data_IF_527858392281
#
_entry.id   IF_527858392281
#
_cell.length_a   1.000
_cell.length_b   1.000
_cell.length_c   1.000
_cell.angle_alpha   90.00
_cell.angle_beta   90.00
_cell.angle_gamma   90.00
#
_symmetry.space_group_name_H-M   'P 1'
#
loop_
_entity.id
_entity.type
_entity.pdbx_description
1 polymer ?
#
# COMPACT_ATOMS: atom_id res chain seq x y z
N UNK A 1 7.98 -1.96 -3.82
CA UNK A 1 7.04 -1.37 -2.88
C UNK A 1 5.82 -2.31 -3.25
N UNK A 2 5.61 -3.41 -4.21
CA UNK A 2 4.62 -3.88 -4.76
C UNK A 2 4.32 -5.49 -3.47
N UNK A 3 6.04 -5.43 -3.43
CA UNK A 3 6.70 -6.61 -2.36
C UNK A 3 6.13 -6.29 -0.63
N UNK A 4 6.10 -5.45 -0.38
CA UNK A 4 5.26 -4.83 0.82
C UNK A 4 3.62 -5.07 1.17
N UNK A 5 3.54 -5.48 0.41
CA UNK A 5 1.99 -6.40 0.63
C UNK A 5 1.63 -7.48 1.68
N UNK A 6 3.05 -7.84 1.96
CA UNK A 6 3.21 -9.16 3.00
C UNK A 6 2.26 -8.68 4.40
N UNK A 7 2.70 -7.60 4.67
CA UNK A 7 1.72 -7.34 5.74
C UNK A 7 0.42 -7.64 5.93
N UNK A 8 -0.24 -7.89 5.01
CA UNK A 8 -1.60 -8.17 4.92
C UNK A 8 -1.58 -9.78 5.70
N UNK A 9 -0.31 -10.33 5.56
CA UNK A 9 -0.15 -11.84 5.79
C UNK A 9 0.38 -12.36 7.70
N UNK A 10 0.95 -10.80 7.94
CA UNK A 10 1.56 -10.91 9.07
C UNK A 10 0.07 -10.84 9.98
N UNK A 11 -0.72 -10.09 10.00
CA UNK A 11 -2.22 -10.06 10.94
C UNK A 11 -2.56 -11.50 11.05
N UNK A 12 -2.80 -12.41 10.01
CA UNK A 12 -3.24 -13.48 10.29
C UNK A 12 -2.44 -14.76 10.48
N UNK A 13 -1.11 -14.52 10.10
CA UNK A 13 0.06 -15.41 10.83
C UNK A 13 0.19 -14.85 12.18
N UNK A 14 0.58 -13.80 12.81
CA UNK A 14 0.42 -13.49 13.99
C UNK A 14 -0.68 -13.99 15.45
N UNK A 15 -1.64 -13.82 14.76
CA UNK A 15 -3.13 -14.11 15.53
C UNK A 15 -3.51 -15.34 15.44
N UNK A 16 -2.80 -16.49 14.66
CA UNK A 16 -3.22 -17.89 14.33
C UNK A 16 -3.02 -18.62 15.65
N UNK A 17 -3.96 -19.83 16.06
CA UNK A 17 -3.84 -20.08 16.99
C UNK A 17 -3.70 -22.09 16.48
N UNK A 18 -3.17 -22.41 15.62
CA UNK A 18 -3.14 -23.71 15.01
C UNK A 18 -1.71 -24.12 14.92
N UNK A 19 -0.91 -25.16 15.85
CA UNK A 19 0.14 -25.73 16.08
C UNK A 19 0.20 -26.72 14.54
N UNK A 20 0.99 -26.21 13.14
CA UNK A 20 1.17 -26.36 12.21
C UNK A 20 1.81 -25.89 11.18
N UNK A 21 3.22 -26.27 11.25
CA UNK A 21 4.34 -26.09 9.88
C UNK A 21 4.24 -24.58 9.27
N UNK A 22 5.40 -23.96 10.29
CA UNK A 22 6.36 -23.11 9.91
C UNK A 22 6.94 -22.54 8.43
N UNK A 23 6.71 -23.59 7.73
CA UNK A 23 7.57 -23.93 6.47
C UNK A 23 7.11 -23.40 5.50
N UNK A 24 5.76 -23.17 4.98
CA UNK A 24 5.46 -22.11 4.55
C UNK A 24 5.11 -20.90 4.04
N UNK A 25 5.98 -20.31 5.70
CA UNK A 25 5.99 -18.80 5.34
C UNK A 25 7.52 -18.54 4.54
N UNK A 26 8.03 -19.41 4.89
CA UNK A 26 9.81 -19.09 4.63
C UNK A 26 9.63 -18.27 3.11
N UNK A 27 9.02 -18.23 1.84
CA UNK A 27 9.25 -18.76 0.61
C UNK A 27 8.19 -17.43 -0.02
N UNK A 28 7.23 -17.01 1.05
CA UNK A 28 6.19 -15.96 0.77
C UNK A 28 7.20 -14.37 1.44
N UNK A 29 8.17 -14.71 2.29
CA UNK A 29 9.14 -13.74 3.20
C UNK A 29 9.82 -12.68 2.61
N UNK A 30 10.18 -13.57 1.42
CA UNK A 30 11.40 -12.92 0.44
C UNK A 30 11.14 -11.70 -0.08
N UNK A 31 9.76 -10.91 -0.14
CA UNK A 31 9.68 -10.05 -1.07
C UNK A 31 10.14 -8.86 -0.58
N UNK A 32 9.89 -8.54 0.59
CA UNK A 32 10.46 -7.58 1.40
C UNK A 32 12.37 -7.45 1.32
N UNK A 33 12.94 -8.47 1.31
CA UNK A 33 14.39 -8.03 1.32
C UNK A 33 14.73 -7.74 -0.07
N UNK A 34 13.90 -7.79 -1.48
CA UNK A 34 14.68 -7.01 -2.31
C UNK A 34 14.57 -5.98 -2.23
N UNK A 35 13.12 -5.21 -1.83
CA UNK A 35 12.99 -3.86 -1.13
C UNK A 35 14.30 -3.14 -0.39
N UNK A 36 14.68 -4.09 0.07
CA UNK A 36 16.11 -3.93 1.14
C UNK A 36 17.54 -3.68 0.56
N UNK A 37 17.32 -4.28 -0.62
CA UNK A 37 18.43 -4.40 -1.10
C UNK A 37 18.66 -3.53 -2.38
N UNK A 38 17.27 -2.69 -2.38
CA UNK A 38 17.10 -2.14 -4.19
C UNK A 38 17.99 -0.99 -4.36
N UNK A 39 18.71 -0.25 -3.37
CA UNK A 39 19.14 1.40 -2.98
C UNK A 39 19.98 2.09 -4.49
N UNK A 40 20.92 0.32 -4.11
CA UNK A 40 21.97 1.34 -5.18
C UNK A 40 21.09 1.22 -6.99
N UNK A 41 20.28 0.32 -7.15
CA UNK A 41 19.43 -0.41 -8.08
C UNK A 41 18.75 0.71 -8.91
N UNK A 42 18.24 1.20 -7.52
CA UNK A 42 16.84 2.67 -8.05
C UNK A 42 18.03 3.85 -8.13
N UNK A 43 19.18 3.78 -7.29
CA UNK A 43 20.05 5.22 -7.72
C UNK A 43 20.37 5.36 -8.83
N UNK A 44 21.10 4.30 -9.75
CA UNK A 44 21.44 4.06 -10.88
C UNK A 44 20.37 4.11 -11.45
N UNK A 45 19.21 3.75 -11.66
CA UNK A 45 17.68 3.55 -12.60
C UNK A 45 17.42 5.21 -12.86
N UNK A 46 17.92 5.86 -11.79
CA UNK A 46 17.05 7.10 -11.87
C UNK A 46 17.98 8.34 -12.26
N UNK A 47 19.85 7.95 -12.28
CA UNK A 47 20.57 8.75 -12.55
C UNK A 47 20.52 8.29 -14.35
N UNK A 48 20.29 7.18 -14.41
CA UNK A 48 19.90 6.97 -16.08
C UNK A 48 19.18 7.45 -16.29
N UNK A 49 17.62 7.66 -15.98
CA UNK A 49 16.56 8.21 -16.31
C UNK A 49 16.46 9.40 -16.29
N UNK A 50 17.34 10.39 -16.07
CA UNK A 50 17.12 11.65 -15.93
C UNK A 50 18.17 12.46 -17.58
N UNK A 51 18.93 11.51 -18.24
CA UNK A 51 19.06 11.71 -19.65
C UNK A 51 18.30 11.22 -20.15
N UNK A 52 17.19 10.65 -19.84
CA UNK A 52 16.29 9.77 -21.21
C UNK A 52 15.52 11.15 -21.95
N UNK A 53 15.53 11.41 -23.51
CA UNK A 53 14.65 12.29 -23.66
C UNK A 53 13.37 12.27 -23.42
N UNK A 54 12.35 12.88 -23.63
CA UNK A 54 11.10 12.66 -23.17
C UNK A 54 10.68 11.86 -23.79
N UNK A 55 9.32 10.68 -23.50
CA UNK A 55 9.26 9.36 -23.84
C UNK A 55 8.02 9.34 -23.13
N UNK A 56 6.92 8.04 -24.23
CA UNK A 56 5.79 7.92 -23.80
C UNK A 56 5.02 8.84 -22.35
N UNK A 57 5.00 7.73 -21.31
CA UNK A 57 4.59 8.96 -20.29
C UNK A 57 5.22 9.87 -19.35
N UNK A 58 6.72 9.73 -19.67
CA UNK A 58 7.74 10.63 -19.25
C UNK A 58 7.84 11.74 -19.83
N UNK A 59 7.49 12.99 -18.85
CA UNK A 59 7.78 14.18 -19.60
C UNK A 59 8.82 14.90 -19.41
N UNK A 60 9.44 15.81 -20.33
CA UNK A 60 10.57 16.93 -20.16
C UNK A 60 10.55 16.97 -18.44
N UNK A 61 11.67 17.18 -17.98
CA UNK A 61 11.96 17.36 -16.21
C UNK A 61 10.95 16.72 -15.55
N UNK A 62 11.01 14.89 -15.50
CA UNK A 62 10.33 14.32 -14.78
C UNK A 62 11.01 14.32 -13.75
N UNK A 63 10.59 14.36 -12.13
CA UNK A 63 10.73 13.87 -10.93
C UNK A 63 11.00 12.81 -10.22
N UNK A 64 12.04 12.57 -11.17
CA UNK A 64 13.02 11.26 -10.59
C UNK A 64 13.45 11.19 -9.25
N UNK A 65 14.09 12.45 -8.85
CA UNK A 65 14.20 12.40 -7.28
C UNK A 65 13.28 12.46 -6.26
N UNK A 66 11.68 12.31 -6.78
CA UNK A 66 10.54 11.52 -5.73
C UNK A 66 10.75 10.14 -5.68
N UNK A 67 10.90 9.45 -6.96
CA UNK A 67 11.35 8.17 -6.92
C UNK A 67 12.50 7.34 -5.83
N UNK A 68 13.35 8.19 -5.35
CA UNK A 68 14.08 8.04 -4.58
C UNK A 68 13.78 8.40 -3.58
N UNK A 69 13.31 9.46 -2.78
CA UNK A 69 12.48 9.71 -1.76
C UNK A 69 11.18 8.30 -1.50
N UNK A 70 10.45 8.22 -2.38
CA UNK A 70 9.49 6.99 -2.27
C UNK A 70 10.64 5.67 -2.18
N UNK A 71 11.87 5.28 -2.91
CA UNK A 71 12.28 4.30 -2.44
C UNK A 71 13.00 4.06 -1.02
N UNK A 72 13.45 4.95 -0.77
CA UNK A 72 14.18 5.20 1.11
C UNK A 72 12.68 5.12 1.70
N UNK A 73 11.89 5.66 2.01
CA UNK A 73 10.07 5.40 2.52
C UNK A 73 10.08 4.20 2.33
N UNK A 74 10.45 3.53 1.34
CA UNK A 74 9.86 1.99 1.51
C UNK A 74 11.13 0.84 2.06
N UNK A 75 11.88 1.33 1.89
CA UNK A 75 13.33 0.73 3.16
C UNK A 75 12.74 0.84 4.34
N UNK A 76 12.66 2.04 4.59
CA UNK A 76 12.10 2.12 6.31
C UNK A 76 10.56 1.15 6.52
N UNK A 77 10.25 1.38 5.73
CA UNK A 77 8.61 0.40 5.84
C UNK A 77 9.21 -0.85 6.18
N UNK A 78 9.97 -1.65 4.82
CA UNK A 78 10.66 -2.90 5.30
C UNK A 78 11.06 -3.26 6.51
N UNK A 79 11.80 -2.07 6.73
CA UNK A 79 13.11 -2.65 8.10
C UNK A 79 12.07 -3.04 8.99
N UNK A 80 10.64 -2.28 9.39
CA UNK A 80 9.46 -2.08 10.24
C UNK A 80 8.98 -3.90 10.44
N UNK A 81 8.27 -3.96 8.64
CA UNK A 81 8.20 -5.20 8.63
C UNK A 81 8.94 -6.60 9.00
N UNK A 82 10.03 -6.21 8.29
CA UNK A 82 11.09 -7.27 9.21
C UNK A 82 11.40 -6.87 10.64
N UNK A 83 11.21 -6.19 11.42
CA UNK A 83 11.84 -6.05 12.24
C UNK A 83 9.69 -6.33 13.48
N UNK A 84 8.45 -6.55 12.70
CA UNK A 84 7.66 -7.32 13.17
C UNK A 84 7.76 -8.59 12.76
N UNK A 85 8.15 -9.38 11.88
CA UNK A 85 8.50 -10.87 11.45
C UNK A 85 9.47 -11.13 12.40
N UNK A 86 10.44 -10.75 13.18
CA UNK A 86 11.20 -11.02 14.09
C UNK A 86 10.42 -11.45 15.11
N UNK A 87 9.07 -11.01 15.35
CA UNK A 87 8.17 -11.63 16.57
C UNK A 87 6.82 -13.10 16.48
N UNK A 88 6.96 -12.96 14.51
CA UNK A 88 6.13 -14.43 14.81
C UNK A 88 5.96 -15.44 15.59
N UNK A 89 7.78 -15.79 15.69
CA UNK A 89 8.38 -16.69 16.47
C UNK A 89 7.79 -16.56 17.97
N UNK A 90 7.41 -15.55 18.57
CA UNK A 90 7.45 -15.04 20.11
C UNK A 90 6.19 -15.37 20.06
N UNK A 91 4.96 -15.45 19.33
CA UNK A 91 3.45 -15.50 19.36
C UNK A 91 3.04 -17.05 20.45
N UNK A 92 3.60 -17.67 20.23
CA UNK A 92 3.31 -18.96 21.13
C UNK A 92 3.80 -18.74 22.90
N UNK A 93 4.59 -17.66 22.79
CA UNK A 93 4.98 -17.21 24.18
C UNK A 93 4.46 -16.27 24.96
N UNK A 94 3.46 -15.57 24.48
CA UNK A 94 2.11 -14.87 24.94
C UNK A 94 0.75 -15.11 25.14
N UNK A 95 0.61 -14.61 26.44
CA UNK A 95 -0.81 -15.50 26.85
C UNK A 95 -1.85 -14.76 25.97
N UNK A 96 -2.99 -16.01 25.53
CA UNK A 96 -3.70 -15.82 24.79
C UNK A 96 -5.00 -14.65 25.60
N UNK A 97 -5.07 -14.73 26.38
CA UNK A 97 -5.57 -13.78 26.68
C UNK A 97 -5.04 -12.12 26.43
N UNK A 98 -3.84 -12.08 26.23
CA UNK A 98 -3.01 -10.69 26.13
C UNK A 98 -2.93 -10.52 24.58
N UNK A 99 -2.87 -11.59 23.78
CA UNK A 99 -2.79 -11.15 22.12
C UNK A 99 -4.45 -10.90 22.09
N UNK A 100 -5.33 -12.28 22.73
CA UNK A 100 -7.14 -11.61 22.06
C UNK A 100 -7.20 -10.29 22.23
N UNK A 101 -7.02 -9.68 22.92
CA UNK A 101 -7.43 -7.81 23.51
C UNK A 101 -6.93 -7.18 21.84
N UNK A 102 -5.72 -7.35 21.38
CA UNK A 102 -5.08 -6.55 20.20
C UNK A 102 -5.37 -7.53 19.18
N UNK A 103 -6.02 -8.37 19.23
CA UNK A 103 -6.09 -9.02 17.57
C UNK A 103 -7.00 -8.71 16.42
N UNK A 104 -8.49 -8.22 16.89
CA UNK A 104 -9.12 -7.32 16.10
C UNK A 104 -9.09 -6.39 15.77
N UNK A 105 -8.36 -5.06 16.41
CA UNK A 105 -7.59 -3.71 15.63
C UNK A 105 -6.27 -3.94 14.86
N UNK A 106 -5.31 -4.91 15.16
CA UNK A 106 -4.12 -5.34 14.68
C UNK A 106 -4.72 -5.83 13.68
N UNK A 107 -5.41 -6.96 13.24
CA UNK A 107 -5.65 -7.62 12.16
C UNK A 107 -6.55 -6.66 10.91
N UNK A 108 -7.44 -5.96 11.76
CA UNK A 108 -8.31 -4.70 10.53
C UNK A 108 -7.11 -3.99 10.12
N UNK A 109 -6.23 -3.03 10.88
CA UNK A 109 -4.98 -2.47 10.78
C UNK A 109 -3.90 -3.07 9.62
N UNK A 110 -3.69 -3.92 9.92
CA UNK A 110 -2.80 -4.65 9.07
C UNK A 110 -3.29 -5.24 7.29
N UNK A 111 -4.67 -5.49 7.54
CA UNK A 111 -5.46 -5.52 6.11
C UNK A 111 -5.23 -4.27 5.57
N UNK A 112 -5.66 -3.03 6.20
CA UNK A 112 -6.14 -2.21 5.90
C UNK A 112 -4.68 -1.44 4.85
N UNK A 113 -3.71 -1.33 5.83
CA UNK A 113 -2.42 -1.20 5.60
C UNK A 113 -1.55 -1.42 4.25
N UNK A 114 -1.97 -2.75 4.09
CA UNK A 114 -1.59 -3.98 2.86
C UNK A 114 -2.25 -3.31 1.40
N UNK A 115 -3.33 -3.20 1.86
CA UNK A 115 -4.41 -2.75 0.54
C UNK A 115 -3.79 -1.07 0.29
N UNK A 116 -3.90 -0.46 1.17
CA UNK A 116 -3.24 1.10 0.75
C UNK A 116 -1.80 0.91 -0.13
N UNK A 117 -1.11 0.07 0.30
CA UNK A 117 0.53 -0.71 -0.17
C UNK A 117 0.37 -0.74 -1.40
N UNK A 118 -0.92 -1.71 -1.65
CA UNK A 118 -1.24 -2.14 -2.88
C UNK A 118 -1.68 -1.41 -3.75
N UNK A 119 -2.61 -0.24 -3.74
CA UNK A 119 -3.34 0.72 -4.30
C UNK A 119 -2.06 1.62 -4.92
N UNK A 120 -1.36 2.30 -3.94
CA UNK A 120 -0.25 3.12 -3.79
C UNK A 120 0.87 2.54 -4.68
N UNK A 121 1.21 1.58 -4.64
CA UNK A 121 2.39 0.65 -6.37
C UNK A 121 1.60 0.48 -6.82
N UNK A 122 0.35 0.10 -7.32
CA UNK A 122 -0.42 0.09 -8.70
C UNK A 122 -0.62 1.84 -9.22
N UNK A 123 -1.04 2.36 -8.23
CA UNK A 123 -0.88 4.33 -8.82
C UNK A 123 0.65 4.19 -9.41
N UNK A 124 1.40 4.13 -8.86
CA UNK A 124 2.68 4.78 -8.91
C UNK A 124 2.79 3.67 -10.71
N UNK A 125 2.99 2.31 -10.64
CA UNK A 125 3.04 1.34 -11.71
C UNK A 125 2.17 1.88 -12.95
N UNK A 126 0.82 2.29 -12.70
CA UNK A 126 0.15 2.97 -14.12
C UNK A 126 -0.30 4.00 -13.96
N UNK A 127 1.08 5.10 -13.33
CA UNK A 127 1.30 6.87 -13.46
C UNK A 127 -0.49 7.48 -13.09
N UNK A 128 -1.07 6.91 -12.37
CA UNK A 128 -2.55 7.52 -12.28
C UNK A 128 -2.19 7.98 -10.50
N UNK A 129 -2.91 8.90 -10.50
CA UNK A 129 -3.88 9.65 -9.28
C UNK A 129 -4.01 8.60 -8.56
N UNK A 130 -3.01 8.50 -6.78
CA UNK A 130 -3.66 7.69 -6.07
C UNK A 130 -4.94 7.40 -4.87
N UNK A 131 -5.70 8.07 -5.94
CA UNK A 131 -7.42 7.96 -5.13
C UNK A 131 -7.93 6.80 -4.58
N UNK A 132 -7.62 5.64 -4.80
CA UNK A 132 -7.72 4.60 -4.63
C UNK A 132 -7.19 4.08 -2.68
N UNK A 133 -5.99 4.79 -2.77
CA UNK A 133 -5.26 4.73 -1.45
C UNK A 133 -6.38 4.97 -0.53
N UNK A 134 -6.51 6.06 -0.64
CA UNK A 134 -7.22 7.09 0.52
C UNK A 134 -7.97 6.62 1.28
N UNK A 135 -8.65 5.53 1.05
CA UNK A 135 -10.06 5.17 2.06
C UNK A 135 -9.51 3.98 2.87
N UNK A 136 -8.30 3.11 2.50
CA UNK A 136 -7.44 2.18 3.35
C UNK A 136 -6.58 3.35 4.31
N UNK A 137 -5.99 4.02 3.69
CA UNK A 137 -5.24 4.64 4.69
C UNK A 137 -6.08 5.45 5.89
N UNK A 138 -7.50 6.01 5.59
CA UNK A 138 -7.65 6.64 6.33
C UNK A 138 -8.52 5.96 7.22
N UNK A 139 -8.75 4.51 7.15
CA UNK A 139 -9.41 3.50 8.02
C UNK A 139 -8.20 2.84 9.15
N UNK A 140 -7.00 2.62 8.26
CA UNK A 140 -5.68 2.10 8.95
C UNK A 140 -5.22 3.02 10.08
N UNK A 141 -5.58 4.24 9.48
CA UNK A 141 -4.82 5.90 10.67
C UNK A 141 -5.83 5.82 11.64
N UNK A 142 -6.78 5.73 11.42
CA UNK A 142 -8.20 5.17 12.63
C UNK A 142 -7.65 4.46 13.40
N UNK A 143 -7.88 3.10 12.78
CA UNK A 143 -7.14 1.74 13.63
C UNK A 143 -5.75 1.99 14.59
N UNK A 144 -4.75 3.04 13.94
CA UNK A 144 -3.63 2.88 14.61
C UNK A 144 -4.09 3.89 15.79
N UNK A 145 -4.85 4.78 15.52
CA UNK A 145 -5.24 5.96 16.66
C UNK A 145 -5.94 5.11 18.01
N UNK A 146 -7.10 4.04 17.28
CA UNK A 146 -7.51 3.29 18.50
C UNK A 146 -6.82 2.07 18.62
N UNK A 147 -6.01 1.98 18.62
CA UNK A 147 -5.07 0.64 19.43
C UNK A 147 -3.90 1.76 20.57
N UNK A 148 -3.15 2.47 19.78
CA UNK A 148 -2.51 3.40 20.52
C UNK A 148 -3.36 4.16 21.95
N UNK A 149 -4.62 4.42 21.98
CA UNK A 149 -5.34 4.47 23.17
C UNK A 149 -5.36 3.32 23.92
N UNK A 150 -6.00 2.10 23.51
CA UNK A 150 -6.16 0.89 24.34
C UNK A 150 -5.11 0.61 24.81
N UNK A 151 -3.75 0.25 24.26
CA UNK A 151 -2.39 0.12 24.51
C UNK A 151 -2.21 1.33 25.55
N UNK A 152 -2.32 2.40 25.41
CA UNK A 152 -2.06 3.59 26.41
C UNK A 152 -2.95 3.24 27.90
N UNK A 153 -4.21 2.89 27.65
CA UNK A 153 -4.84 2.21 29.20
C UNK A 153 -4.10 1.08 29.94
N UNK A 154 -4.12 -0.48 28.76
CA UNK A 154 -3.67 -1.32 29.17
C UNK A 154 -2.38 -1.53 30.10
N UNK A 155 -1.36 -0.49 29.39
CA UNK A 155 -0.72 -0.29 30.29
C UNK A 155 -0.66 0.57 32.13
N UNK A 156 -1.85 1.10 31.58
CA UNK A 156 -1.85 1.87 33.31
C UNK A 156 -2.45 1.10 34.08
N UNK A 157 -3.77 0.16 33.63
CA UNK A 157 -3.96 -0.63 34.18
C UNK A 157 -3.53 -1.49 34.97
N UNK A 158 -2.41 -2.33 34.93
CA UNK A 158 -1.00 -2.88 35.58
C UNK A 158 -1.09 -4.13 35.42
N UNK A 159 -1.66 -4.79 33.85
CA UNK A 159 -1.78 -6.26 33.33
C UNK A 159 -0.15 -6.69 33.49
N UNK A 160 0.40 -7.56 33.68
CA UNK A 160 1.58 -8.23 33.91
C UNK A 160 3.08 -8.01 32.77
N UNK A 161 3.95 -6.85 33.17
CA UNK A 161 3.84 -5.68 31.97
C UNK A 161 5.13 -6.41 31.23
N UNK A 162 5.84 -7.53 31.85
CA UNK A 162 6.70 -8.25 31.34
C UNK A 162 6.25 -9.76 30.33
N UNK A 163 4.81 -9.92 30.60
CA UNK A 163 4.29 -11.12 29.81
C UNK A 163 3.09 -10.16 28.83
N UNK A 164 3.24 -8.88 28.55
CA UNK A 164 2.22 -8.30 27.77
C UNK A 164 2.99 -7.37 26.74
N UNK A 165 4.92 -7.36 27.14
CA UNK A 165 6.29 -6.41 26.14
C UNK A 165 5.77 -7.40 25.15
N UNK A 166 5.51 -8.69 24.45
CA UNK A 166 5.98 -8.76 22.99
C UNK A 166 4.52 -8.29 22.44
N UNK A 167 3.15 -8.50 22.61
CA UNK A 167 1.93 -8.10 22.39
C UNK A 167 2.38 -6.50 21.95
N UNK A 168 2.34 -5.99 23.19
CA UNK A 168 2.34 -4.67 22.69
C UNK A 168 3.44 -4.24 22.10
N UNK A 169 4.82 -4.50 22.00
CA UNK A 169 5.65 -3.92 21.11
C UNK A 169 5.27 -4.17 19.22
N UNK A 170 4.55 -5.61 19.34
CA UNK A 170 3.74 -5.94 18.52
C UNK A 170 3.12 -5.00 17.62
N UNK A 171 1.82 -4.47 18.71
CA UNK A 171 0.98 -3.97 17.80
C UNK A 171 1.84 -2.17 18.10
N UNK A 172 2.52 -1.59 19.12
CA UNK A 172 3.69 -0.99 18.61
C UNK A 172 4.11 -0.83 17.26
N UNK A 173 4.78 -1.21 16.94
CA UNK A 173 5.44 -1.44 15.21
C UNK A 173 4.81 -1.39 14.35
N UNK A 174 3.19 -1.89 14.31
CA UNK A 174 2.08 -2.19 13.48
C UNK A 174 1.66 -0.69 12.97
N UNK A 175 1.81 0.31 14.40
CA UNK A 175 1.41 1.65 14.49
C UNK A 175 2.22 2.05 13.65
N UNK A 176 3.64 2.01 13.82
CA UNK A 176 4.90 2.61 13.16
C UNK A 176 4.80 1.96 11.77
N UNK A 177 4.52 1.38 10.66
CA UNK A 177 4.25 0.62 9.94
C UNK A 177 3.12 1.43 9.08
N UNK A 178 1.94 2.01 9.91
CA UNK A 178 0.84 2.20 9.25
C UNK A 178 1.55 3.93 9.23
N UNK A 179 2.11 4.64 9.94
CA UNK A 179 2.55 6.00 9.75
C UNK A 179 3.71 6.14 8.44
N UNK A 180 4.08 4.77 8.44
CA UNK A 180 5.12 4.78 7.24
C UNK A 180 4.22 4.87 5.92
N UNK A 181 3.37 4.19 5.97
CA UNK A 181 2.44 3.87 4.45
C UNK A 181 2.08 5.51 4.58
N UNK A 182 1.50 6.35 5.24
CA UNK A 182 1.12 7.38 5.60
C UNK A 182 1.75 8.17 4.58
N UNK A 183 3.51 8.42 5.24
CA UNK A 183 4.31 8.84 4.32
C UNK A 183 4.70 9.03 2.91
N UNK A 184 4.56 7.46 2.73
CA UNK A 184 4.68 7.25 1.34
C UNK A 184 3.11 7.67 0.26
N UNK A 185 2.30 7.54 0.95
CA UNK A 185 0.87 7.75 -0.16
C UNK A 185 1.17 9.85 -0.42
N UNK A 186 1.80 10.37 0.89
CA UNK A 186 2.10 11.95 0.72
C UNK A 186 2.91 12.23 -0.34
N UNK A 187 3.98 11.09 -0.50
CA UNK A 187 4.95 11.05 -0.98
C UNK A 187 4.74 11.10 -2.30
N UNK A 188 3.99 9.91 -3.10
CA UNK A 188 3.25 9.65 -3.88
C UNK A 188 2.01 10.36 -4.32
N UNK A 189 1.12 10.93 -3.78
CA UNK A 189 0.82 11.82 -4.02
C UNK A 189 1.65 13.62 -4.50
N UNK A 190 2.78 13.61 -3.85
CA UNK A 190 3.62 14.76 -4.69
C UNK A 190 4.02 14.59 -5.82
N UNK A 191 4.50 12.93 -6.01
CA UNK A 191 5.10 12.73 -7.00
C UNK A 191 4.08 12.93 -8.35
N UNK A 192 2.95 12.49 -7.94
CA UNK A 192 1.28 12.51 -8.93
C UNK A 192 1.23 13.87 -9.64
N UNK A 193 1.88 14.38 -8.75
CA UNK A 193 0.89 16.04 -8.55
C UNK A 193 2.48 16.61 -9.86
N UNK A 194 3.34 16.02 -9.57
CA UNK A 194 4.75 17.02 -10.05
C UNK A 194 4.70 16.10 -11.80
N UNK A 195 4.86 15.03 -11.35
CA UNK A 195 4.10 14.20 -12.65
C UNK A 195 3.50 14.58 -13.81
N UNK A 196 2.58 15.40 -12.94
CA UNK A 196 1.03 15.13 -14.22
C UNK A 196 0.39 13.77 -14.20
N UNK A 197 0.41 12.82 -13.20
CA UNK A 197 -0.52 11.60 -13.48
C UNK A 197 -1.81 11.40 -14.35
N UNK A 198 -2.54 10.66 -14.86
CA UNK A 198 -4.11 10.84 -14.61
C UNK A 198 -4.98 10.35 -13.95
N UNK A 199 -6.38 10.88 -14.38
CA UNK A 199 -7.20 10.23 -13.13
C UNK A 199 -7.00 8.41 -13.96
N UNK A 200 -7.42 7.49 -12.78
CA UNK A 200 -8.06 6.37 -13.05
C UNK A 200 -9.24 6.34 -14.16
N UNK A 201 -8.84 5.80 -15.30
CA UNK A 201 -9.99 5.94 -16.22
C UNK A 201 -11.15 4.72 -15.40
N UNK A 202 -12.22 5.29 -15.43
CA UNK A 202 -13.60 4.57 -14.79
C UNK A 202 -13.85 4.01 -16.56
N UNK A 203 -13.43 2.89 -16.57
CA UNK A 203 -14.20 1.69 -17.94
C UNK A 203 -15.64 2.29 -17.35
N UNK A 204 -16.39 2.80 -18.30
CA UNK A 204 -17.79 2.87 -18.23
C UNK A 204 -17.89 2.05 -19.57
N UNK A 205 -18.78 1.29 -19.26
CA UNK A 205 -19.39 0.64 -20.56
C UNK A 205 -19.76 1.56 -21.88
N UNK A 206 -19.29 0.96 -23.10
CA UNK A 206 -19.92 1.80 -24.40
C UNK A 206 -21.47 1.66 -24.06
N UNK A 207 -22.25 3.13 -23.99
CA UNK A 207 -23.62 3.46 -23.98
C UNK A 207 -23.57 3.29 -25.80
N UNK A 208 -24.36 2.55 -26.00
CA UNK A 208 -24.81 2.56 -27.91
C UNK A 208 -25.57 3.81 -27.43
N UNK A 209 -24.81 4.46 -28.55
CA UNK A 209 -25.38 5.45 -29.24
C UNK A 209 -26.21 5.41 -30.21
N UNK A 210 -26.97 5.26 -30.43
CA UNK A 210 -28.76 5.15 -31.22
C UNK A 210 -28.58 6.28 -32.15
N UNK A 211 -27.88 6.18 -33.08
CA UNK A 211 -27.87 6.90 -34.53
C UNK A 211 -29.75 6.71 -35.69
N UNK A 212 -30.27 7.88 -35.05
CA UNK A 212 -31.58 8.18 -36.21
C UNK A 212 -31.22 7.62 -37.68
N UNK A 213 -31.88 7.06 -38.09
CA UNK A 213 -31.99 6.97 -40.06
C UNK A 213 -32.27 8.52 -40.35
N UNK A 214 -31.10 8.62 -40.89
CA UNK A 214 -31.15 9.82 -41.73
C UNK A 214 -31.79 9.65 -43.16
N UNK A 215 -32.83 10.47 -43.42
CA UNK A 215 -34.11 10.66 -44.84
C UNK A 215 -33.37 11.27 -45.82
N UNK A 216 -32.65 10.63 -46.41
CA UNK A 216 -32.19 11.45 -47.90
C UNK A 216 -33.55 11.59 -48.32
N UNK A 217 -33.90 13.26 -48.98
CA UNK A 217 -34.69 13.64 -50.25
C UNK A 217 -34.63 13.39 -51.50
N UNK A 218 -35.43 12.86 -52.14
CA UNK A 218 -35.29 12.23 -53.48
C UNK A 218 -35.37 13.90 -54.18
N UNK A 219 -34.16 14.02 -55.30
CA UNK A 219 -33.94 15.04 -55.94
C UNK A 219 -34.48 14.23 -57.47
N UNK A 220 -36.32 14.64 -57.79
CA UNK A 220 -36.74 14.55 -58.86
C UNK A 220 -35.98 15.62 -60.14
N UNK A 221 -35.55 14.70 -61.10
CA UNK A 221 -34.88 15.57 -62.68
C UNK A 221 -36.26 15.53 -63.35
N UNK A 222 -36.59 17.03 -63.61
CA UNK A 222 -37.25 17.57 -64.54
C UNK A 222 -36.14 18.19 -65.69
N UNK A 223 -36.88 17.57 -66.94
CA UNK A 223 -35.95 18.18 -68.41
C UNK A 223 -36.80 19.06 -68.88
N UNK A 224 -36.52 20.13 -69.19
CA UNK A 224 -37.06 21.11 -70.03
C UNK A 224 -36.52 21.59 -70.78
N UNK A 225 -36.94 21.55 -72.45
CA UNK A 225 -36.58 21.56 -74.10
C UNK A 225 -34.95 22.07 -74.16
#
# INVERSE_FOLDING_TARGET
>A
MQELKEILRFGDEYFRTSEGEVESSKSALQGYTSVLNSKQAEENLANFARWEPRHGRFKYRHPWKQYLKIGSLSRQCAYRIDALHGFLNTSSKTPVEIRSKFEEPCMKMSKETGNALKELAEAISKMVVPSCAEPHISKSKMGAMNLRSKLTTELKEGANILEAIPAVTVAWLLVDVVSCTEKLAESIQELSSQAKFKNKEVKVAPEESQELPNTTPNHVIITVN
#
